data_IF_609816534724
#
_entry.id   IF_609816534724
#
_cell.length_a   1.000
_cell.length_b   1.000
_cell.length_c   1.000
_cell.angle_alpha   90.00
_cell.angle_beta   90.00
_cell.angle_gamma   90.00
#
_symmetry.space_group_name_H-M   'P 1'
#
loop_
_entity.id
_entity.type
_entity.pdbx_description
1 polymer ?
#
# COMPACT_ATOMS: atom_id res chain seq x y z
N UNK A 1 6.07 -15.79 9.07
CA UNK A 1 5.18 -15.00 8.87
C UNK A 1 5.59 -14.48 7.07
N UNK A 2 4.23 -14.53 6.55
CA UNK A 2 3.99 -14.96 4.73
C UNK A 2 4.15 -13.49 4.79
N UNK A 3 4.96 -13.32 3.66
CA UNK A 3 5.26 -11.88 2.77
C UNK A 3 5.19 -11.56 1.55
N UNK A 4 4.77 -10.78 1.02
CA UNK A 4 5.21 -10.60 -0.63
C UNK A 4 7.05 -10.38 -0.47
N UNK A 5 7.32 -11.11 -1.56
CA UNK A 5 8.67 -11.70 -2.00
C UNK A 5 9.14 -11.10 -3.12
N UNK A 6 7.84 -10.74 -4.38
CA UNK A 6 7.81 -9.75 -5.75
C UNK A 6 8.92 -8.95 -5.65
N UNK A 7 8.86 -8.38 -7.22
CA UNK A 7 9.32 -7.33 -7.88
C UNK A 7 8.97 -5.53 -7.00
N UNK A 8 9.62 -4.91 -5.80
CA UNK A 8 8.63 -4.03 -5.11
C UNK A 8 8.64 -3.16 -5.30
N UNK A 9 9.39 -2.06 -6.71
CA UNK A 9 9.28 -1.25 -7.68
C UNK A 9 7.49 -1.10 -8.52
N UNK A 10 7.22 -2.25 -8.35
CA UNK A 10 5.86 -2.71 -9.23
C UNK A 10 4.75 -2.54 -8.82
N UNK A 11 4.83 -2.63 -7.35
CA UNK A 11 3.75 -2.07 -6.48
C UNK A 11 3.86 -0.60 -6.31
N UNK A 12 4.69 0.04 -6.63
CA UNK A 12 4.91 1.74 -6.24
C UNK A 12 4.22 2.74 -7.57
N UNK A 13 4.80 2.01 -8.78
CA UNK A 13 4.59 1.99 -10.33
C UNK A 13 3.05 2.18 -10.15
N UNK A 14 2.72 1.01 -9.28
CA UNK A 14 0.56 0.49 -10.19
C UNK A 14 -0.04 1.30 -8.82
N UNK A 15 0.56 1.87 -7.54
CA UNK A 15 -0.35 3.46 -7.07
C UNK A 15 0.22 4.59 -7.02
N UNK A 16 0.85 4.76 -8.54
CA UNK A 16 1.63 6.22 -8.83
C UNK A 16 2.32 6.66 -8.16
N UNK A 17 2.70 6.61 -6.71
CA UNK A 17 3.48 7.25 -5.80
C UNK A 17 4.54 6.21 -5.18
N UNK A 18 5.71 6.61 -4.24
CA UNK A 18 6.54 6.58 -3.74
C UNK A 18 5.93 5.52 -2.53
N UNK A 19 6.00 4.14 -2.44
CA UNK A 19 5.60 3.26 -1.30
C UNK A 19 6.92 3.02 -0.27
N UNK A 20 8.07 3.70 -0.39
CA UNK A 20 9.02 3.69 0.78
C UNK A 20 9.90 2.21 0.85
N UNK A 21 9.24 1.31 -0.33
CA UNK A 21 9.50 -0.12 -0.39
C UNK A 21 11.31 -0.54 -0.37
N UNK A 22 12.04 1.01 -0.78
CA UNK A 22 13.60 0.76 -1.20
C UNK A 22 13.90 1.53 -1.08
N UNK A 23 15.38 1.58 -0.15
CA UNK A 23 16.44 2.88 0.60
C UNK A 23 15.84 3.81 -0.06
N UNK A 24 15.95 5.38 0.64
CA UNK A 24 16.26 6.65 -0.13
C UNK A 24 17.40 6.62 -0.59
N UNK A 25 18.48 5.96 -0.73
CA UNK A 25 19.88 5.80 -1.45
C UNK A 25 20.02 6.86 -2.37
N UNK A 26 18.90 6.71 -3.65
CA UNK A 26 18.98 7.03 -4.84
C UNK A 26 17.49 7.90 -4.59
N UNK A 27 16.81 8.24 -5.42
CA UNK A 27 15.41 9.29 -5.70
C UNK A 27 14.96 7.38 -6.69
N UNK A 28 13.93 7.58 -6.67
CA UNK A 28 12.81 6.46 -7.31
C UNK A 28 12.85 6.27 -8.96
N UNK A 29 12.80 7.70 -9.13
CA UNK A 29 12.84 7.76 -10.59
C UNK A 29 13.68 7.22 -11.63
N UNK A 30 14.94 7.34 -10.81
CA UNK A 30 16.59 6.56 -11.36
C UNK A 30 16.29 5.49 -10.92
N UNK A 31 15.31 4.31 -10.45
CA UNK A 31 15.30 3.38 -10.23
C UNK A 31 14.01 2.63 -11.24
N UNK A 32 13.43 3.44 -11.72
CA UNK A 32 11.92 2.66 -11.93
C UNK A 32 11.04 3.65 -12.54
N UNK A 33 10.31 3.84 -13.85
CA UNK A 33 9.37 4.78 -14.21
C UNK A 33 8.10 4.67 -13.73
N UNK A 34 8.34 5.61 -12.77
CA UNK A 34 7.15 5.39 -11.35
C UNK A 34 5.63 5.87 -12.27
N UNK A 35 5.46 6.74 -13.31
CA UNK A 35 4.27 7.50 -13.71
C UNK A 35 3.78 6.32 -14.63
N UNK A 36 4.48 5.53 -15.12
CA UNK A 36 3.84 4.35 -15.95
C UNK A 36 3.42 3.12 -15.37
N UNK A 37 1.77 2.82 -14.96
CA UNK A 37 1.61 1.69 -14.31
C UNK A 37 2.72 0.26 -14.88
N UNK A 38 2.39 -0.74 -14.37
CA UNK A 38 3.00 -1.91 -14.54
C UNK A 38 2.48 -2.89 -15.54
N UNK A 39 3.38 -3.29 -17.00
CA UNK A 39 2.99 -4.58 -17.87
C UNK A 39 3.08 -3.59 -19.08
N UNK A 40 2.75 -4.56 -20.00
CA UNK A 40 2.91 -4.08 -21.49
C UNK A 40 2.00 -2.99 -21.56
N UNK A 41 0.31 -2.68 -21.00
CA UNK A 41 -0.32 -2.07 -21.26
C UNK A 41 -0.32 -0.65 -20.61
N UNK A 42 0.89 -0.69 -19.64
CA UNK A 42 1.34 0.55 -18.65
C UNK A 42 0.57 1.75 -18.90
N UNK A 43 0.94 2.09 -20.60
CA UNK A 43 0.77 3.47 -20.92
C UNK A 43 -0.70 3.91 -20.84
N UNK A 44 -1.83 3.19 -21.03
CA UNK A 44 -3.28 2.88 -21.57
C UNK A 44 -3.91 3.27 -19.99
N UNK A 45 -3.86 4.44 -19.51
CA UNK A 45 -4.74 5.00 -18.80
C UNK A 45 -6.07 4.81 -18.73
N UNK A 46 -6.63 3.55 -18.18
CA UNK A 46 -8.43 3.75 -18.27
C UNK A 46 -8.95 4.54 -17.04
N UNK A 47 -10.41 5.25 -16.89
CA UNK A 47 -10.87 5.81 -16.00
C UNK A 47 -11.13 4.36 -15.15
N UNK A 48 -11.30 4.45 -13.48
CA UNK A 48 -11.20 3.35 -12.66
C UNK A 48 -13.05 4.26 -12.32
N UNK A 49 -13.00 2.83 -11.68
CA UNK A 49 -14.42 2.93 -11.12
C UNK A 49 -14.43 3.48 -10.03
N UNK A 50 -15.67 3.50 -8.97
CA UNK A 50 -15.47 4.10 -7.58
C UNK A 50 -15.47 2.94 -6.84
N UNK A 51 -15.66 1.34 -6.82
CA UNK A 51 -14.63 0.23 -6.05
C UNK A 51 -13.45 0.36 -6.64
N UNK A 52 -13.06 0.46 -7.69
CA UNK A 52 -11.92 0.70 -7.90
C UNK A 52 -10.51 1.35 -7.00
N UNK A 53 -10.95 2.98 -7.49
CA UNK A 53 -10.30 3.83 -6.60
C UNK A 53 -10.26 3.67 -5.04
N UNK A 54 -11.37 3.06 -4.18
CA UNK A 54 -11.66 2.55 -3.15
C UNK A 54 -10.53 1.15 -3.09
N UNK A 55 -10.50 0.24 -3.81
CA UNK A 55 -9.70 -0.86 -3.54
C UNK A 55 -8.20 -0.42 -3.34
N UNK A 56 -7.54 0.77 -4.58
CA UNK A 56 -6.45 1.12 -4.61
C UNK A 56 -6.18 1.67 -3.44
N UNK A 57 -6.98 2.66 -2.78
CA UNK A 57 -6.73 3.38 -1.33
C UNK A 57 -5.75 2.21 -0.45
N UNK A 58 -7.47 0.86 -0.21
CA UNK A 58 -6.81 0.01 0.37
C UNK A 58 -5.80 -0.71 0.01
N UNK A 59 -5.07 -1.34 -0.91
CA UNK A 59 -3.90 -1.59 -1.52
C UNK A 59 -2.87 -0.79 -1.17
N UNK A 60 -2.86 0.32 -1.33
CA UNK A 60 -1.71 1.23 -1.05
C UNK A 60 -1.24 1.05 0.30
N UNK A 61 -2.09 1.57 1.43
CA UNK A 61 -1.94 1.16 2.73
C UNK A 61 -1.32 -0.20 3.04
N UNK A 62 -1.73 -1.35 2.59
CA UNK A 62 -1.63 -2.80 2.76
C UNK A 62 0.11 -2.63 2.43
N UNK A 63 0.04 -2.25 1.05
CA UNK A 63 1.50 -2.43 0.52
C UNK A 63 2.69 -1.32 1.39
N UNK A 64 2.46 -0.15 1.92
CA UNK A 64 2.89 0.65 2.91
C UNK A 64 3.51 -0.17 3.86
N UNK A 65 2.88 -0.78 4.81
CA UNK A 65 2.24 -1.89 6.05
C UNK A 65 3.24 -2.29 5.77
N UNK A 66 2.85 -3.36 4.63
CA UNK A 66 3.81 -4.80 4.30
C UNK A 66 2.48 -5.88 4.81
N UNK A 67 1.18 -5.74 5.30
CA UNK A 67 0.30 -6.61 5.77
C UNK A 67 -0.45 -7.16 4.51
N UNK A 68 -0.61 -8.87 4.87
CA UNK A 68 -1.60 -9.46 3.74
C UNK A 68 -3.06 -8.91 4.43
N UNK A 69 -4.01 -9.44 3.29
CA UNK A 69 -5.12 -9.37 3.22
C UNK A 69 -6.15 -9.41 4.81
N UNK A 70 -6.09 -10.95 5.01
CA UNK A 70 -6.27 -11.35 6.03
C UNK A 70 -6.17 -10.61 7.13
N UNK A 71 -4.55 -10.18 7.82
CA UNK A 71 -4.14 -9.53 9.22
C UNK A 71 -4.80 -8.05 8.49
N UNK A 72 -5.16 -7.46 7.39
CA UNK A 72 -5.39 -6.26 7.51
C UNK A 72 -7.13 -5.91 7.74
N UNK A 73 -7.66 -6.84 7.40
CA UNK A 73 -8.98 -7.08 7.56
C UNK A 73 -9.61 -7.18 9.05
N UNK A 74 -8.71 -8.35 9.76
CA UNK A 74 -8.74 -8.29 10.87
C UNK A 74 -8.40 -6.80 12.05
N UNK A 75 -7.69 -5.84 11.64
CA UNK A 75 -7.12 -4.72 11.68
C UNK A 75 -8.67 -3.72 12.00
N UNK A 76 -9.03 -3.74 10.54
CA UNK A 76 -9.88 -3.03 10.46
C UNK A 76 -11.43 -3.62 11.35
N UNK A 77 -11.52 -4.70 11.47
CA UNK A 77 -12.48 -5.25 12.42
C UNK A 77 -12.22 -4.68 13.89
N UNK A 78 -10.61 -4.59 14.08
CA UNK A 78 -10.47 -3.97 15.71
C UNK A 78 -10.79 -2.42 15.85
N UNK A 79 -10.03 -2.11 14.74
CA UNK A 79 -10.95 -0.43 14.76
C UNK A 79 -11.94 -0.60 14.81
N UNK A 80 -12.60 -0.73 13.80
CA UNK A 80 -14.29 -0.69 14.00
C UNK A 80 -14.94 -0.83 15.24
N UNK A 81 -14.45 -2.07 16.23
CA UNK A 81 -14.69 -2.41 17.55
C UNK A 81 -14.38 -1.09 18.37
N UNK A 82 -12.99 -0.47 18.28
CA UNK A 82 -12.66 1.13 19.10
C UNK A 82 -13.66 1.96 19.50
N UNK A 83 -13.78 2.92 20.35
CA UNK A 83 -14.10 4.32 20.12
C UNK A 83 -13.89 5.30 19.18
N UNK A 84 -14.36 6.17 18.73
CA UNK A 84 -13.67 7.05 18.13
C UNK A 84 -13.73 6.52 16.58
N UNK A 85 -12.73 7.70 15.81
CA UNK A 85 -13.01 7.48 14.49
C UNK A 85 -12.25 6.14 13.59
N UNK A 86 -13.02 5.10 13.45
CA UNK A 86 -12.64 3.95 12.80
C UNK A 86 -10.85 4.00 11.75
N UNK A 87 -10.94 5.61 10.76
CA UNK A 87 -9.90 5.19 10.44
C UNK A 87 -8.89 5.63 10.69
N UNK A 88 -9.03 6.51 11.81
CA UNK A 88 -7.90 7.09 12.64
C UNK A 88 -6.94 5.84 13.52
N UNK A 89 -8.32 5.17 14.29
CA UNK A 89 -7.57 3.55 14.95
C UNK A 89 -6.95 2.95 14.09
N UNK A 90 -7.53 2.58 12.96
CA UNK A 90 -7.26 1.57 11.44
C UNK A 90 -5.59 2.23 11.46
N UNK A 91 -4.84 3.15 11.57
CA UNK A 91 -3.62 3.82 10.88
C UNK A 91 -3.13 4.54 12.16
N UNK A 92 -3.74 4.18 13.74
CA UNK A 92 -2.96 4.01 14.88
C UNK A 92 -2.47 2.27 14.68
N UNK A 93 -3.50 1.31 14.90
CA UNK A 93 -3.14 -0.26 14.90
C UNK A 93 -1.92 -0.82 13.85
N UNK A 94 -1.63 -0.41 12.57
CA UNK A 94 -0.89 -0.19 11.78
C UNK A 94 0.85 0.38 11.75
N UNK A 95 0.76 1.90 12.42
CA UNK A 95 1.80 2.90 13.45
C UNK A 95 2.26 1.76 14.39
N UNK A 96 1.74 1.28 15.62
CA UNK A 96 2.13 0.36 16.69
C UNK A 96 2.71 -0.69 16.28
N UNK A 97 2.91 -1.33 15.08
CA UNK A 97 3.16 -2.72 14.76
C UNK A 97 4.59 -2.35 14.75
N UNK A 98 5.55 -3.89 15.70
CA UNK A 98 6.81 -4.06 16.37
C UNK A 98 7.89 -3.95 14.95
N UNK A 99 7.43 -4.43 13.37
CA UNK A 99 8.24 -3.94 11.99
C UNK A 99 8.24 -2.60 11.45
N UNK A 100 7.54 -1.64 12.09
CA UNK A 100 7.20 -0.27 11.57
C UNK A 100 7.59 0.83 12.59
N UNK A 101 7.53 0.35 13.82
CA UNK A 101 8.57 0.84 15.17
C UNK A 101 9.84 1.59 14.66
N UNK A 102 10.40 0.13 14.23
CA UNK A 102 11.89 -0.21 14.22
C UNK A 102 12.94 0.52 12.58
#
# INVERSE_FOLDING_TARGET
MARYLGPKLKLSRREGTDLFLKSGVRAIDTKCKIETIPGQHGARRGRLSDYGVQLREKQKVRRIFGVLEKQFSNYYKEAARQKGNTGENLLQLLETRLDNVV
#
